data_IF_443492163288
#
_entry.id   IF_443492163288
#
_cell.length_a   1.000
_cell.length_b   1.000
_cell.length_c   1.000
_cell.angle_alpha   90.00
_cell.angle_beta   90.00
_cell.angle_gamma   90.00
#
_symmetry.space_group_name_H-M   'P 1'
#
loop_
_entity.id
_entity.type
_entity.pdbx_description
1 polymer ?
#
# COMPACT_ATOMS: atom_id res chain seq x y z
N UNK A 1 -3.66 -3.40 -5.13
CA UNK A 1 -3.34 -2.92 -6.44
C UNK A 1 -2.19 -4.02 -6.35
N UNK A 2 -0.91 -3.48 -5.83
CA UNK A 2 0.00 -4.41 -6.00
C UNK A 2 -0.32 -5.87 -5.98
N UNK A 3 -1.06 -6.28 -4.64
CA UNK A 3 -1.19 -7.68 -5.14
C UNK A 3 -1.91 -7.92 -6.15
N UNK A 4 -2.56 -7.16 -6.70
CA UNK A 4 -3.27 -7.91 -7.83
C UNK A 4 -2.58 -7.59 -9.53
N UNK A 5 -1.34 -6.88 -9.00
CA UNK A 5 -0.62 -7.34 -10.13
C UNK A 5 0.33 -8.26 -10.31
N UNK A 6 0.40 -9.18 -8.99
CA UNK A 6 0.98 -10.12 -8.52
C UNK A 6 0.40 -11.16 -8.81
N UNK A 7 -0.56 -11.41 -8.36
CA UNK A 7 -1.68 -12.58 -8.66
C UNK A 7 -2.94 -12.29 -9.43
N UNK A 8 -2.95 -11.58 -10.23
CA UNK A 8 -4.11 -11.39 -11.36
C UNK A 8 -5.69 -10.95 -10.52
N UNK A 9 -6.41 -11.30 -11.36
CA UNK A 9 -7.55 -10.61 -11.37
C UNK A 9 -8.94 -11.87 -10.34
N UNK A 10 -7.69 -12.98 -10.18
CA UNK A 10 -9.36 -14.03 -9.32
C UNK A 10 -9.12 -13.37 -8.01
N UNK A 11 -10.25 -13.47 -7.52
CA UNK A 11 -10.85 -12.73 -6.54
C UNK A 11 -10.31 -14.05 -5.35
N UNK A 12 -10.60 -15.32 -5.67
CA UNK A 12 -10.19 -16.20 -4.94
C UNK A 12 -8.39 -16.52 -4.30
N UNK A 13 -7.89 -16.32 -5.19
CA UNK A 13 -6.32 -15.74 -4.40
C UNK A 13 -5.73 -14.34 -4.28
N UNK A 14 -6.31 -13.39 -4.93
CA UNK A 14 -6.56 -12.12 -4.27
C UNK A 14 -6.89 -11.81 -2.94
N UNK A 15 -8.09 -12.27 -2.78
CA UNK A 15 -8.79 -11.76 -1.32
C UNK A 15 -7.99 -12.01 -0.23
N UNK A 16 -7.06 -13.27 -0.09
CA UNK A 16 -6.81 -13.68 0.94
C UNK A 16 -5.23 -13.36 1.04
N UNK A 17 -4.61 -13.26 0.11
CA UNK A 17 -3.18 -12.39 -0.51
C UNK A 17 -3.30 -10.93 -0.10
N UNK A 18 -4.51 -10.20 -0.67
CA UNK A 18 -4.52 -8.74 -0.03
C UNK A 18 -4.78 -8.64 1.36
N UNK A 19 -5.50 -9.19 1.95
CA UNK A 19 -5.75 -9.84 3.67
C UNK A 19 -4.27 -9.43 4.44
N UNK A 20 -3.54 -10.62 3.84
CA UNK A 20 -2.24 -10.95 4.73
C UNK A 20 -1.16 -9.50 4.16
N UNK A 21 -1.38 -9.20 3.16
CA UNK A 21 -0.13 -8.11 2.43
C UNK A 21 -0.82 -6.75 2.97
N UNK A 22 -2.18 -6.90 3.22
CA UNK A 22 -2.40 -4.95 3.28
C UNK A 22 -2.38 -5.35 4.67
N UNK A 23 -3.01 -5.96 5.38
CA UNK A 23 -2.52 -6.57 7.22
C UNK A 23 -1.72 -6.13 7.54
N UNK A 24 -0.28 -7.01 6.70
CA UNK A 24 1.07 -6.91 7.63
C UNK A 24 1.44 -5.42 6.96
N UNK A 25 1.63 -4.99 6.13
CA UNK A 25 1.70 -3.50 5.85
C UNK A 25 0.84 -2.23 6.64
N UNK A 26 -0.29 -2.97 7.17
CA UNK A 26 -0.71 -1.77 8.18
C UNK A 26 0.04 -1.86 9.46
N UNK A 27 0.23 -2.97 10.08
CA UNK A 27 0.81 -3.06 11.10
C UNK A 27 2.17 -2.67 11.13
N UNK A 28 2.92 -2.87 9.97
CA UNK A 28 4.36 -2.26 10.02
C UNK A 28 3.86 -0.21 10.03
N UNK A 29 3.04 -0.08 9.65
CA UNK A 29 3.07 1.55 9.03
C UNK A 29 2.42 1.88 10.54
N UNK A 30 1.64 1.13 11.19
CA UNK A 30 0.95 1.80 12.14
C UNK A 30 2.29 1.72 13.62
N UNK A 31 2.95 0.88 13.38
CA UNK A 31 4.38 0.64 14.32
C UNK A 31 5.69 1.66 13.84
N UNK A 32 5.28 2.15 13.08
CA UNK A 32 6.52 3.18 12.88
C UNK A 32 6.20 4.23 12.96
N UNK A 33 4.72 4.78 12.99
CA UNK A 33 4.16 5.93 13.13
C UNK A 33 4.06 6.08 14.68
N UNK A 34 3.97 4.71 15.41
CA UNK A 34 4.08 5.39 16.94
C UNK A 34 5.39 5.35 17.53
N UNK A 35 6.68 4.96 17.00
CA UNK A 35 7.72 4.86 16.77
C UNK A 35 8.49 6.05 16.91
N UNK A 36 8.08 6.92 15.44
CA UNK A 36 9.67 7.26 15.36
C UNK A 36 9.44 9.07 15.64
N UNK A 37 8.41 9.01 16.30
CA UNK A 37 8.19 10.79 17.08
C UNK A 37 7.30 10.48 18.69
N UNK A 38 7.93 9.60 19.11
CA UNK A 38 7.36 8.78 20.34
C UNK A 38 7.70 10.18 21.47
N UNK A 39 6.92 10.81 22.63
CA UNK A 39 6.04 10.37 22.63
C UNK A 39 4.46 10.99 21.99
N UNK A 40 4.73 11.53 20.66
CA UNK A 40 3.62 12.09 20.29
C UNK A 40 3.35 11.16 19.16
N UNK A 41 1.95 11.20 19.08
CA UNK A 41 1.02 10.30 17.89
C UNK A 41 1.49 10.92 16.57
N UNK A 42 1.99 10.26 15.50
CA UNK A 42 2.06 10.92 14.38
C UNK A 42 1.15 10.00 13.70
N UNK A 43 -0.20 10.60 13.23
CA UNK A 43 -1.39 10.21 12.01
C UNK A 43 -0.58 8.62 11.42
N UNK A 44 -0.79 7.57 11.38
CA UNK A 44 -0.67 6.30 10.62
C UNK A 44 -0.92 6.50 8.99
N UNK A 45 -2.16 7.31 8.47
CA UNK A 45 -2.73 7.99 7.23
C UNK A 45 -1.06 9.08 6.76
N UNK A 46 -0.39 9.23 7.27
CA UNK A 46 1.07 10.41 6.94
C UNK A 46 1.78 9.12 6.57
N UNK A 47 2.12 8.28 7.15
CA UNK A 47 2.78 6.88 6.86
C UNK A 47 2.69 6.33 5.29
N UNK A 48 1.20 5.76 5.68
CA UNK A 48 1.12 5.28 4.58
C UNK A 48 0.49 6.19 3.37
N UNK A 49 0.44 7.31 3.05
CA UNK A 49 0.27 8.31 2.36
C UNK A 49 1.80 8.54 1.50
N UNK A 50 2.87 8.20 2.19
CA UNK A 50 4.14 8.27 1.66
C UNK A 50 4.62 7.44 0.72
N UNK A 51 4.01 6.29 1.44
CA UNK A 51 4.30 4.73 0.01
C UNK A 51 3.03 5.00 -0.71
N UNK A 52 1.49 5.22 -0.56
CA UNK A 52 0.32 5.08 -1.17
C UNK A 52 1.13 6.05 -2.73
N UNK A 53 1.15 7.33 -2.31
CA UNK A 53 0.82 8.91 -2.98
C UNK A 53 2.03 8.21 -4.33
N UNK A 54 3.47 8.04 -4.34
CA UNK A 54 4.62 8.17 -5.59
C UNK A 54 4.03 6.45 -6.16
N UNK A 55 3.45 5.26 -5.43
CA UNK A 55 2.87 4.56 -5.96
C UNK A 55 2.06 4.30 -6.66
N UNK A 56 0.67 5.21 -6.28
CA UNK A 56 -0.31 5.55 -7.13
C UNK A 56 0.04 6.49 -8.17
N UNK A 57 0.76 7.60 -8.34
CA UNK A 57 1.37 7.90 -9.53
C UNK A 57 2.16 7.16 -10.57
N UNK A 58 3.31 6.34 -10.12
CA UNK A 58 3.49 5.36 -11.00
C UNK A 58 2.81 4.64 -11.66
N UNK A 59 1.56 3.99 -10.46
CA UNK A 59 0.76 3.00 -11.71
C UNK A 59 -0.10 4.11 -12.70
N UNK A 60 -0.20 4.97 -12.31
CA UNK A 60 -0.91 6.14 -12.95
C UNK A 60 -0.18 6.51 -14.77
N UNK A 61 1.14 6.95 -14.49
CA UNK A 61 2.11 6.72 -15.41
C UNK A 61 2.32 5.42 -15.87
N UNK A 62 2.37 4.14 -15.84
CA UNK A 62 2.65 2.93 -16.24
C UNK A 62 1.37 2.62 -17.43
N UNK A 63 -0.56 3.09 -16.75
CA UNK A 63 -1.43 2.97 -17.44
C UNK A 63 -1.45 3.93 -18.89
N UNK A 64 -0.94 5.10 -19.06
CA UNK A 64 -0.77 5.73 -19.50
C UNK A 64 0.11 5.58 -20.94
N UNK A 65 1.18 4.78 -20.90
CA UNK A 65 1.49 4.43 -21.80
C UNK A 65 1.39 3.10 -22.51
N UNK A 66 0.61 2.65 -21.72
CA UNK A 66 -0.39 1.60 -22.50
C UNK A 66 -1.46 1.89 -23.41
N UNK A 67 -1.97 3.08 -23.50
CA UNK A 67 -2.78 3.69 -24.41
C UNK A 67 -2.12 4.53 -25.69
N UNK A 68 -0.74 4.74 -25.51
CA UNK A 68 -0.15 4.93 -27.15
C UNK A 68 0.95 4.02 -27.64
#
# INVERSE_FOLDING_TARGET
HIVRLLTGPDHRYLIPASLMGGGLFMVLADTLARTVIAPNELPVGIVTAFFGAPFFIYLLKRRRNAVV
#
